data_IF_222163976890
#
_entry.id   IF_222163976890
#
_cell.length_a   1.000
_cell.length_b   1.000
_cell.length_c   1.000
_cell.angle_alpha   90.00
_cell.angle_beta   90.00
_cell.angle_gamma   90.00
#
_symmetry.space_group_name_H-M   'P 1'
#
loop_
_entity.id
_entity.type
_entity.pdbx_description
1 polymer ?
#
# COMPACT_ATOMS: atom_id res chain seq x y z
N UNK A 1 -21.78 2.85 4.16
CA UNK A 1 -20.89 3.32 4.29
C UNK A 1 -20.46 3.57 5.34
N UNK A 2 -19.21 3.25 5.73
CA UNK A 2 -18.38 3.25 6.60
C UNK A 2 -18.75 4.24 7.37
N UNK A 3 -19.16 4.07 8.97
CA UNK A 3 -19.64 4.91 10.12
C UNK A 3 -17.85 5.54 10.09
N UNK A 4 -17.61 6.67 9.84
CA UNK A 4 -16.50 7.76 10.55
C UNK A 4 -16.59 8.56 12.00
N UNK A 5 -18.31 8.80 11.99
CA UNK A 5 -18.66 9.76 13.00
C UNK A 5 -18.06 9.71 14.24
N UNK A 6 -17.32 11.11 14.31
CA UNK A 6 -16.46 11.37 15.74
C UNK A 6 -14.74 11.38 15.46
N UNK A 7 -14.55 10.41 14.65
CA UNK A 7 -13.10 10.34 14.00
C UNK A 7 -12.43 11.63 13.36
N UNK A 8 -11.49 12.67 14.14
CA UNK A 8 -11.11 14.00 13.77
C UNK A 8 -9.69 13.35 13.10
N UNK A 9 -9.62 13.79 11.68
CA UNK A 9 -8.22 13.85 11.06
C UNK A 9 -7.87 15.05 11.25
N UNK A 10 -6.39 15.55 11.39
CA UNK A 10 -5.97 17.02 11.55
C UNK A 10 -5.89 17.30 10.34
N UNK A 11 -6.19 18.59 9.75
CA UNK A 11 -5.92 19.24 8.88
C UNK A 11 -4.92 19.31 8.16
N UNK A 12 -4.09 19.99 8.49
CA UNK A 12 -2.32 19.82 8.24
C UNK A 12 -1.85 18.28 8.01
N UNK A 13 -2.48 16.84 8.13
CA UNK A 13 -1.47 16.04 7.61
C UNK A 13 -2.81 15.70 6.10
N UNK A 14 -4.11 16.38 5.84
CA UNK A 14 -4.58 16.21 5.03
C UNK A 14 -4.27 17.39 3.90
N UNK A 15 -3.78 18.32 4.06
CA UNK A 15 -3.09 19.10 3.33
C UNK A 15 -1.39 18.60 2.60
N UNK A 16 -0.93 17.64 3.62
CA UNK A 16 0.44 18.18 3.37
C UNK A 16 -0.16 16.56 2.38
N UNK A 17 -0.93 15.84 2.64
CA UNK A 17 -1.33 14.73 1.96
C UNK A 17 -1.50 15.04 0.36
N UNK A 18 -2.69 16.31 0.51
CA UNK A 18 -2.72 17.14 -1.31
C UNK A 18 -1.91 17.37 -1.71
N UNK A 19 -0.99 17.99 -0.62
CA UNK A 19 0.66 18.07 -1.76
C UNK A 19 1.61 17.12 -2.59
N UNK A 20 1.54 16.44 -1.31
CA UNK A 20 2.36 15.31 -1.95
C UNK A 20 1.77 14.33 -3.32
N UNK A 21 1.11 14.64 -3.09
CA UNK A 21 0.05 14.07 -4.23
C UNK A 21 0.18 14.84 -5.82
N UNK A 22 -0.08 15.80 -5.70
CA UNK A 22 -0.22 17.05 -6.69
C UNK A 22 1.29 16.61 -7.23
N UNK A 23 2.34 16.71 -6.22
CA UNK A 23 4.15 16.90 -6.58
C UNK A 23 4.03 15.44 -7.36
N UNK A 24 3.88 14.46 -6.83
CA UNK A 24 4.27 13.19 -7.14
C UNK A 24 3.36 12.76 -8.13
N UNK A 25 1.98 13.39 -8.71
CA UNK A 25 1.70 12.96 -9.96
C UNK A 25 1.62 13.73 -11.02
N UNK A 26 2.47 14.79 -10.64
CA UNK A 26 3.10 15.86 -11.52
C UNK A 26 4.22 15.53 -12.23
N UNK A 27 5.20 14.46 -10.97
CA UNK A 27 6.27 14.49 -11.11
C UNK A 27 6.34 12.81 -12.51
N UNK A 28 5.46 11.92 -12.17
CA UNK A 28 5.58 11.08 -12.64
C UNK A 28 5.05 11.30 -14.27
N UNK A 29 3.67 11.93 -14.47
CA UNK A 29 2.90 12.59 -15.54
C UNK A 29 3.88 13.37 -16.38
N UNK A 30 5.28 14.51 -15.98
CA UNK A 30 5.70 15.26 -16.78
C UNK A 30 6.77 13.84 -17.34
N UNK A 31 6.94 12.97 -16.55
CA UNK A 31 8.15 12.47 -17.13
C UNK A 31 7.97 11.74 -18.17
N UNK A 32 6.58 11.08 -17.72
CA UNK A 32 6.00 10.43 -19.06
C UNK A 32 5.37 10.32 -20.43
N UNK A 33 4.98 11.45 -20.07
CA UNK A 33 4.46 12.42 -21.45
C UNK A 33 5.45 13.53 -22.07
N UNK A 34 6.39 13.92 -21.72
CA UNK A 34 7.31 14.90 -21.77
C UNK A 34 9.04 14.19 -22.10
N UNK A 35 9.51 13.59 -21.04
CA UNK A 35 10.58 13.57 -20.55
C UNK A 35 10.96 11.99 -21.18
N UNK A 36 9.97 11.22 -21.42
CA UNK A 36 10.36 9.65 -21.73
C UNK A 36 10.38 9.64 -22.94
N UNK A 37 10.33 10.49 -24.21
CA UNK A 37 10.35 10.26 -25.30
C UNK A 37 9.54 9.58 -26.23
N UNK A 38 8.72 9.41 -25.17
CA UNK A 38 7.54 7.64 -25.41
C UNK A 38 8.28 6.55 -25.54
N UNK A 39 7.37 5.41 -24.64
CA UNK A 39 7.53 4.18 -24.95
C UNK A 39 7.46 3.59 -26.02
N UNK A 40 8.33 3.21 -26.74
CA UNK A 40 8.39 2.30 -28.17
C UNK A 40 7.10 0.96 -27.66
N UNK A 41 6.93 0.19 -29.03
CA UNK A 41 5.86 -0.74 -28.58
C UNK A 41 6.08 -1.77 -28.04
N UNK A 42 7.59 -2.16 -28.56
CA UNK A 42 8.82 -3.39 -27.95
C UNK A 42 9.02 -3.49 -26.71
N UNK A 43 8.64 -2.33 -25.74
CA UNK A 43 8.75 -2.09 -24.47
C UNK A 43 7.66 -3.01 -23.49
N UNK A 44 6.90 -3.66 -24.12
CA UNK A 44 5.41 -4.43 -23.42
C UNK A 44 6.30 -5.68 -23.55
N UNK A 45 7.25 -6.02 -24.26
CA UNK A 45 7.73 -7.35 -24.77
C UNK A 45 8.86 -7.67 -23.78
N UNK A 46 9.19 -6.08 -23.05
CA UNK A 46 10.78 -6.74 -22.09
C UNK A 46 10.49 -7.22 -21.12
N UNK A 47 11.39 -8.06 -20.43
CA UNK A 47 11.58 -8.34 -19.06
C UNK A 47 10.37 -7.31 -17.74
N UNK A 48 11.37 -6.11 -18.20
CA UNK A 48 11.15 -5.12 -16.77
C UNK A 48 9.73 -4.59 -16.82
N UNK A 49 9.18 -4.69 -18.18
CA UNK A 49 7.44 -4.36 -18.46
C UNK A 49 6.64 -5.80 -17.48
N UNK A 50 7.33 -6.83 -17.67
CA UNK A 50 6.52 -7.53 -18.04
C UNK A 50 6.42 -8.07 -16.58
N UNK A 51 7.58 -7.87 -15.55
CA UNK A 51 7.62 -8.19 -14.50
C UNK A 51 7.37 -7.24 -13.85
N UNK A 52 7.48 -5.87 -13.98
CA UNK A 52 6.54 -5.07 -13.33
C UNK A 52 5.35 -4.40 -13.17
N UNK A 53 4.76 -4.80 -14.34
CA UNK A 53 3.17 -5.22 -14.55
C UNK A 53 2.44 -6.29 -13.96
N UNK A 54 3.19 -7.53 -13.61
CA UNK A 54 2.78 -8.93 -13.23
C UNK A 54 2.94 -8.42 -11.35
N UNK A 55 4.02 -7.56 -10.61
CA UNK A 55 4.16 -6.53 -9.50
C UNK A 55 3.02 -5.77 -9.15
N UNK A 56 2.96 -5.13 -10.05
CA UNK A 56 1.55 -3.88 -10.01
C UNK A 56 0.51 -4.52 -9.96
N UNK A 57 0.15 -5.34 -10.56
CA UNK A 57 -1.23 -6.23 -10.76
C UNK A 57 -1.40 -7.51 -9.39
N UNK A 58 -0.44 -7.53 -8.98
CA UNK A 58 -0.39 -8.75 -7.55
C UNK A 58 -0.66 -7.87 -6.59
N UNK A 59 0.41 -6.87 -6.29
CA UNK A 59 0.48 -5.85 -5.68
C UNK A 59 -1.08 -5.18 -5.40
N UNK A 60 -1.72 -4.27 -6.15
CA UNK A 60 -2.85 -4.18 -6.54
C UNK A 60 -3.91 -5.02 -5.91
N UNK A 61 -4.24 -5.95 -6.62
CA UNK A 61 -4.93 -7.01 -6.49
C UNK A 61 -5.26 -7.39 -4.27
N UNK A 62 -4.22 -7.69 -3.97
CA UNK A 62 -3.60 -7.56 -2.29
C UNK A 62 -4.03 -6.79 -1.62
N UNK A 63 -4.18 -5.58 -1.97
CA UNK A 63 -4.37 -4.29 -1.63
C UNK A 63 -5.38 -4.06 -1.57
N UNK A 64 -6.15 -4.25 -2.40
CA UNK A 64 -8.15 -4.23 -2.79
C UNK A 64 -8.36 -5.24 -1.82
N UNK A 65 -8.31 -6.60 -1.99
CA UNK A 65 -8.94 -7.81 -1.30
C UNK A 65 -8.58 -7.35 0.29
N UNK A 66 -7.46 -6.73 0.57
CA UNK A 66 -7.00 -6.83 1.90
C UNK A 66 -8.18 -5.23 2.34
N UNK A 67 -7.90 -4.39 1.99
CA UNK A 67 -9.26 -3.22 2.05
C UNK A 67 -10.60 -3.72 2.13
N UNK A 68 -10.86 -4.40 1.57
CA UNK A 68 -11.98 -4.63 1.24
C UNK A 68 -12.39 -5.99 2.78
N UNK A 69 -11.40 -7.02 2.93
CA UNK A 69 -11.33 -7.39 4.43
C UNK A 69 -11.70 -6.50 5.49
N UNK A 70 -11.33 -5.49 5.45
CA UNK A 70 -10.85 -4.47 6.49
C UNK A 70 -12.41 -4.17 6.42
N UNK A 71 -12.53 -3.35 5.43
CA UNK A 71 -13.91 -2.44 5.54
C UNK A 71 -15.05 -3.56 6.00
N UNK A 72 -15.27 -4.75 5.20
CA UNK A 72 -16.39 -5.96 5.86
C UNK A 72 -16.69 -5.91 7.48
N UNK A 73 -14.97 -6.43 8.26
CA UNK A 73 -14.80 -6.16 9.40
C UNK A 73 -15.31 -4.83 10.00
N UNK A 74 -15.29 -3.89 9.74
CA UNK A 74 -15.53 -2.53 10.32
C UNK A 74 -17.39 -2.74 10.21
N UNK A 75 -17.73 -2.93 9.25
CA UNK A 75 -19.18 -3.14 9.13
C UNK A 75 -19.84 -3.96 10.12
N UNK A 76 -19.41 -5.34 10.24
CA UNK A 76 -19.64 -6.22 11.50
C UNK A 76 -19.42 -5.96 12.69
N UNK A 77 -18.91 -4.99 12.87
CA UNK A 77 -18.01 -4.73 14.58
C UNK A 77 -17.91 -2.89 14.59
N UNK A 78 -19.41 -2.92 14.74
CA UNK A 78 -19.64 -1.34 14.87
C UNK A 78 -19.46 -0.59 16.17
N UNK A 79 -18.93 -1.40 17.38
CA UNK A 79 -18.25 -0.81 18.72
C UNK A 79 -16.53 -1.27 19.04
N UNK A 80 -16.21 -1.32 17.59
CA UNK A 80 -14.78 -2.12 17.86
C UNK A 80 -14.04 -2.18 16.45
N UNK A 81 -12.58 -2.38 17.15
CA UNK A 81 -11.95 -3.22 16.38
C UNK A 81 -12.16 -4.53 16.54
N UNK A 82 -11.85 -5.64 15.08
CA UNK A 82 -11.64 -7.37 15.39
C UNK A 82 -10.52 -7.23 14.80
N UNK A 83 -9.45 -8.60 15.19
CA UNK A 83 -8.73 -9.31 14.54
C UNK A 83 -9.05 -9.45 13.26
N UNK A 84 -8.85 -9.10 11.79
CA UNK A 84 -8.68 -10.22 10.94
C UNK A 84 -8.43 -11.44 10.77
N UNK A 85 -8.81 -12.17 9.87
CA UNK A 85 -8.57 -13.53 9.85
C UNK A 85 -9.03 -14.41 8.61
N UNK A 86 -8.10 -15.06 7.94
CA UNK A 86 -7.97 -15.71 6.76
C UNK A 86 -7.29 -14.72 5.62
N UNK A 87 -6.80 -15.98 4.76
CA UNK A 87 -5.49 -15.15 3.51
C UNK A 87 -4.66 -14.57 4.38
N UNK A 88 -3.96 -13.38 3.57
CA UNK A 88 -2.18 -12.90 4.43
C UNK A 88 -2.91 -12.41 5.12
N UNK A 89 -3.70 -11.89 5.67
CA UNK A 89 -3.72 -11.69 7.30
C UNK A 89 -3.05 -13.17 8.31
N UNK A 90 -3.15 -14.31 8.35
CA UNK A 90 -2.72 -15.51 8.53
C UNK A 90 -1.37 -15.05 9.30
N UNK A 91 -0.35 -14.46 7.94
CA UNK A 91 0.76 -14.05 8.18
C UNK A 91 1.22 -13.00 8.83
N UNK A 92 0.70 -11.96 8.11
CA UNK A 92 0.72 -10.38 8.42
C UNK A 92 -0.05 -9.65 8.47
N UNK A 93 0.16 -8.51 9.50
CA UNK A 93 -0.98 -7.46 10.11
C UNK A 93 -1.60 -6.36 8.45
N UNK A 94 -0.63 -6.08 8.12
CA UNK A 94 -0.91 -5.20 7.08
C UNK A 94 -0.88 -5.35 5.60
N UNK A 95 -1.44 -6.92 5.05
CA UNK A 95 -1.41 -7.33 3.99
C UNK A 95 -1.63 -6.11 3.02
N UNK A 96 -2.84 -4.99 3.20
CA UNK A 96 -2.81 -4.19 2.40
C UNK A 96 -1.63 -3.27 1.71
N UNK A 97 -1.01 -3.27 3.15
CA UNK A 97 0.07 -1.95 3.04
C UNK A 97 1.15 -2.94 2.07
N UNK A 98 1.27 -4.06 2.40
CA UNK A 98 2.01 -4.87 1.70
C UNK A 98 1.71 -5.11 0.04
N UNK A 99 0.31 -5.09 -0.04
CA UNK A 99 0.04 -4.43 -1.41
C UNK A 99 0.53 -3.52 -2.50
N UNK A 100 0.24 -2.64 -1.63
CA UNK A 100 0.70 -1.35 -2.36
C UNK A 100 2.13 -0.90 -1.67
N UNK A 101 3.42 -1.77 -1.48
CA UNK A 101 4.86 -2.08 -1.63
C UNK A 101 4.77 -2.45 -2.87
N UNK A 102 4.79 -3.49 -2.93
CA UNK A 102 4.26 -4.80 -4.15
C UNK A 102 3.61 -3.62 -5.57
N UNK A 103 2.74 -3.27 -5.27
CA UNK A 103 2.18 -1.87 -6.29
C UNK A 103 3.27 -1.00 -7.40
N UNK A 104 3.76 -0.39 -5.99
CA UNK A 104 4.48 0.49 -6.60
C UNK A 104 6.12 0.53 -6.97
N UNK A 105 6.31 -0.52 -6.33
CA UNK A 105 7.44 -1.38 -7.05
C UNK A 105 7.50 -1.89 -8.22
N UNK A 106 6.16 -2.34 -8.52
CA UNK A 106 6.13 -2.70 -9.62
C UNK A 106 5.92 -1.81 -10.69
N UNK A 107 5.33 -0.95 -10.32
CA UNK A 107 5.49 0.60 -11.22
C UNK A 107 6.69 1.30 -11.69
N UNK A 108 7.85 1.15 -9.81
CA UNK A 108 8.91 2.07 -10.74
C UNK A 108 9.31 0.82 -11.74
N UNK A 109 9.26 -0.48 -11.99
CA UNK A 109 10.09 -1.48 -12.33
C UNK A 109 9.57 -1.18 -14.06
N UNK A 110 8.27 -1.23 -14.03
CA UNK A 110 7.36 -1.17 -15.58
C UNK A 110 7.66 0.12 -15.95
N UNK A 111 7.69 1.07 -15.44
CA UNK A 111 7.87 2.78 -15.81
C UNK A 111 9.57 2.86 -15.97
N UNK A 112 10.39 2.14 -15.06
CA UNK A 112 11.72 2.75 -15.46
C UNK A 112 12.23 3.87 -15.23
N UNK A 113 12.05 4.50 -14.48
CA UNK A 113 12.34 6.28 -14.07
C UNK A 113 12.39 6.39 -12.69
N UNK A 114 13.13 7.67 -12.40
CA UNK A 114 13.27 8.11 -11.31
C UNK A 114 12.88 8.61 -9.97
N UNK A 115 11.59 9.03 -11.28
CA UNK A 115 10.27 9.49 -10.31
C UNK A 115 9.27 8.42 -9.91
N UNK A 116 8.84 7.26 -10.93
CA UNK A 116 8.55 6.18 -10.34
C UNK A 116 9.02 5.64 -9.36
N UNK A 117 10.68 5.83 -9.18
CA UNK A 117 11.10 4.83 -8.51
C UNK A 117 11.09 5.61 -6.76
N UNK A 118 10.96 7.18 -6.86
CA UNK A 118 10.71 8.00 -5.66
C UNK A 118 10.16 7.78 -4.79
N UNK A 119 9.14 7.94 -5.42
CA UNK A 119 7.96 7.31 -5.06
C UNK A 119 7.59 6.02 -4.59
N UNK A 120 7.81 4.60 -5.00
CA UNK A 120 8.23 3.54 -4.89
C UNK A 120 9.02 3.17 -3.17
N UNK A 121 9.86 3.96 -2.80
CA UNK A 121 11.24 4.66 -1.75
C UNK A 121 9.95 5.08 -1.11
N UNK A 122 9.39 6.04 -1.08
CA UNK A 122 9.06 7.16 -0.44
C UNK A 122 7.37 6.27 0.31
N UNK A 123 7.11 5.33 -0.45
CA UNK A 123 5.78 4.54 0.06
C UNK A 123 6.44 3.70 0.60
N UNK A 124 7.76 2.69 0.79
CA UNK A 124 8.20 1.89 1.58
C UNK A 124 8.40 2.51 2.78
N UNK A 125 9.15 3.62 2.89
CA UNK A 125 9.49 4.76 4.39
C UNK A 125 8.25 5.00 5.05
N UNK A 126 7.23 5.45 4.37
CA UNK A 126 5.81 5.73 4.97
C UNK A 126 5.51 4.17 5.71
N UNK A 127 5.15 3.66 5.03
CA UNK A 127 3.99 2.46 5.27
C UNK A 127 4.58 1.69 6.22
N UNK A 128 5.67 1.44 6.05
CA UNK A 128 6.57 0.32 6.91
C UNK A 128 6.47 0.55 8.43
N UNK A 129 6.45 1.79 8.95
CA UNK A 129 6.86 2.42 10.28
C UNK A 129 4.98 2.29 10.84
N UNK A 130 4.19 2.79 10.06
CA UNK A 130 2.62 2.81 10.07
C UNK A 130 2.52 1.17 10.22
N UNK A 131 2.74 0.46 9.66
CA UNK A 131 2.20 -1.30 9.80
C UNK A 131 3.43 -1.67 11.09
N UNK A 132 4.51 -0.97 11.48
CA UNK A 132 5.12 -1.30 12.49
C UNK A 132 3.71 -1.10 13.75
N UNK A 133 3.47 -0.31 13.70
CA UNK A 133 2.43 0.77 14.64
C UNK A 133 1.28 0.00 14.88
N UNK A 134 0.56 -0.54 13.71
CA UNK A 134 -0.90 -1.21 13.78
C UNK A 134 -0.41 -2.45 14.45
N UNK A 135 0.95 -3.04 14.07
CA UNK A 135 1.18 -4.52 14.97
C UNK A 135 1.21 -4.43 16.29
N UNK A 136 1.91 -3.21 16.60
CA UNK A 136 2.21 -3.64 18.25
C UNK A 136 1.05 -3.04 18.78
N UNK A 137 -0.39 -2.07 18.25
CA UNK A 137 -1.50 -1.87 18.24
C UNK A 137 -1.90 -3.00 18.61
N UNK A 138 -2.18 -3.39 17.81
CA UNK A 138 -3.21 -5.08 17.53
C UNK A 138 -1.95 -6.14 18.94
N UNK A 139 -1.43 -6.00 19.21
CA UNK A 139 -0.60 -6.81 20.21
C UNK A 139 -0.93 -6.46 21.85
N UNK A 140 -0.83 -5.41 21.93
CA UNK A 140 -1.28 -4.46 23.41
C UNK A 140 -2.84 -4.48 23.33
N UNK A 141 -3.68 -4.44 22.58
CA UNK A 141 -5.01 -4.53 22.27
C UNK A 141 -5.71 -5.64 22.55
N UNK A 142 -5.08 -6.71 22.01
CA UNK A 142 -5.99 -8.29 21.54
C UNK A 142 -4.58 -9.19 22.55
N UNK A 143 -5.70 -9.69 23.38
CA UNK A 143 -4.70 -10.71 24.42
C UNK A 143 -4.80 -11.76 23.33
N UNK A 144 -5.51 -12.34 22.33
CA UNK A 144 -6.15 -13.02 21.46
C UNK A 144 -4.78 -12.92 20.06
N UNK A 145 -4.42 -12.07 20.19
CA UNK A 145 -3.95 -11.93 18.78
C UNK A 145 -2.16 -13.05 18.15
N UNK A 146 -2.71 -13.21 16.80
CA UNK A 146 -1.37 -14.32 16.70
C UNK A 146 -0.02 -14.15 16.76
N UNK A 147 0.72 -14.21 17.48
CA UNK A 147 1.84 -14.03 18.08
C UNK A 147 2.93 -14.29 16.73
N UNK A 148 2.49 -15.34 16.06
CA UNK A 148 3.70 -15.80 14.72
C UNK A 148 3.39 -14.44 13.61
N UNK A 149 2.18 -13.59 13.67
CA UNK A 149 2.10 -12.94 12.69
C UNK A 149 3.08 -11.67 12.68
N UNK A 150 3.83 -10.83 11.66
CA UNK A 150 4.94 -10.30 11.28
C UNK A 150 3.51 -8.89 10.77
N UNK A 151 4.61 -7.99 10.70
CA UNK A 151 4.12 -6.16 10.41
C UNK A 151 3.33 -6.62 8.78
N UNK A 152 4.46 -6.55 8.16
CA UNK A 152 4.11 -6.09 6.80
C UNK A 152 4.85 -7.03 5.87
N UNK A 153 6.06 -7.86 6.72
CA UNK A 153 6.85 -8.55 4.86
C UNK A 153 6.72 -9.90 5.92
N UNK A 154 5.99 -10.87 5.05
CA UNK A 154 5.79 -12.35 5.62
C UNK A 154 7.38 -12.92 6.27
N UNK A 155 7.41 -13.48 7.28
CA UNK A 155 8.37 -14.28 7.80
C UNK A 155 9.17 -13.48 8.48
N UNK A 156 9.76 -12.30 8.06
CA UNK A 156 10.62 -10.89 8.32
C UNK A 156 10.41 -10.14 9.43
N UNK A 157 9.79 -9.43 8.92
CA UNK A 157 8.40 -7.73 9.98
C UNK A 157 7.90 -7.68 10.06
#
# INVERSE_FOLDING_TARGET
MTKTRGKKIPVLIVVLGFFFNVVNATLNAYYLGYVSDGYQIAWISTPQFIIGFILFLSGMLINILADYKLISLRKQSPNGYKIPKKGMFEYISCPNHFGEIIEWIGFSILSWNLASLSFAVWTVVNITPRSLDHHKWYKLNFPNYPKKRKAILPFIV
#
